data_IF_378708340052
#
_entry.id   IF_378708340052
#
_cell.length_a   1.000
_cell.length_b   1.000
_cell.length_c   1.000
_cell.angle_alpha   90.00
_cell.angle_beta   90.00
_cell.angle_gamma   90.00
#
_symmetry.space_group_name_H-M   'P 1'
#
loop_
_entity.id
_entity.type
_entity.pdbx_description
1 polymer ?
#
# COMPACT_ATOMS: atom_id res chain seq x y z
N UNK A 1 2.45 -12.76 1.11
CA UNK A 1 1.31 -13.93 1.55
C UNK A 1 0.39 -12.93 2.27
N UNK A 2 0.31 -11.97 3.46
CA UNK A 2 -0.68 -11.44 4.30
C UNK A 2 -1.10 -10.57 3.74
N UNK A 3 -0.93 -9.91 2.41
CA UNK A 3 -1.70 -8.82 1.66
C UNK A 3 -2.84 -9.59 0.95
N UNK A 4 -2.22 -11.08 0.05
CA UNK A 4 -3.13 -11.55 -0.07
C UNK A 4 -4.59 -12.08 0.67
N UNK A 5 -4.22 -12.28 1.69
CA UNK A 5 -5.11 -12.95 2.50
C UNK A 5 -5.95 -11.93 3.11
N UNK A 6 -5.49 -10.59 3.06
CA UNK A 6 -6.27 -9.76 3.90
C UNK A 6 -7.08 -9.00 2.55
N UNK A 7 -6.62 -9.27 1.18
CA UNK A 7 -7.63 -9.03 0.29
C UNK A 7 -8.85 -10.41 0.24
N UNK A 8 -8.51 -10.84 0.35
CA UNK A 8 -10.01 -12.30 0.55
C UNK A 8 -10.47 -12.50 1.78
N UNK A 9 -9.83 -11.87 2.35
CA UNK A 9 -10.90 -12.33 4.09
C UNK A 9 -11.64 -10.78 3.87
N UNK A 10 -11.80 -10.00 3.57
CA UNK A 10 -12.05 -8.79 3.06
C UNK A 10 -13.54 -8.79 2.20
N UNK A 11 -12.69 -9.33 1.01
CA UNK A 11 -13.42 -9.49 0.28
C UNK A 11 -14.82 -10.70 0.46
N UNK A 12 -14.20 -11.45 1.47
CA UNK A 12 -15.35 -12.34 2.00
C UNK A 12 -16.53 -11.62 3.22
N UNK A 13 -15.60 -10.56 3.68
CA UNK A 13 -16.35 -9.70 4.68
C UNK A 13 -17.43 -9.03 4.48
N UNK A 14 -17.31 -8.41 3.28
CA UNK A 14 -18.45 -7.55 1.91
C UNK A 14 -19.31 -9.02 1.78
N UNK A 15 -18.98 -9.80 1.29
CA UNK A 15 -20.22 -10.57 0.55
C UNK A 15 -20.77 -11.30 1.37
N UNK A 16 -20.13 -11.75 2.13
CA UNK A 16 -20.29 -13.16 3.43
C UNK A 16 -20.68 -13.01 4.82
N UNK A 17 -21.05 -12.29 4.97
CA UNK A 17 -20.39 -11.81 6.72
C UNK A 17 -21.33 -12.97 7.37
N UNK A 18 -22.38 -13.46 7.53
CA UNK A 18 -23.00 -14.23 8.19
C UNK A 18 -22.06 -15.88 7.99
N UNK A 19 -21.46 -15.91 6.97
CA UNK A 19 -20.70 -17.39 6.74
C UNK A 19 -19.53 -17.07 7.77
N UNK A 20 -18.75 -15.91 7.27
CA UNK A 20 -17.41 -15.66 8.52
C UNK A 20 -17.68 -15.79 9.62
N UNK A 21 -18.91 -15.29 9.93
CA UNK A 21 -19.25 -15.15 11.77
C UNK A 21 -19.23 -16.75 11.96
N UNK A 22 -19.76 -17.66 11.34
CA UNK A 22 -19.97 -18.63 11.81
C UNK A 22 -18.71 -19.72 11.39
N UNK A 23 -17.84 -19.88 10.85
CA UNK A 23 -16.62 -19.88 10.47
C UNK A 23 -15.28 -19.28 10.76
N UNK A 24 -14.90 -17.94 11.38
CA UNK A 24 -14.75 -17.02 11.99
C UNK A 24 -12.79 -18.04 11.88
N UNK A 25 -13.09 -19.00 13.16
CA UNK A 25 -11.79 -19.70 13.52
C UNK A 25 -11.33 -20.05 12.09
N UNK A 26 -11.69 -21.00 11.45
CA UNK A 26 -11.58 -21.34 10.26
C UNK A 26 -10.49 -20.47 8.90
N UNK A 27 -11.62 -19.31 8.93
CA UNK A 27 -11.56 -18.43 7.75
C UNK A 27 -10.39 -17.29 7.96
N UNK A 28 -10.01 -17.15 9.19
CA UNK A 28 -9.85 -15.60 9.25
C UNK A 28 -7.87 -16.24 10.37
N UNK A 29 -8.47 -16.88 11.31
CA UNK A 29 -7.09 -17.65 11.87
C UNK A 29 -6.23 -18.47 11.08
N UNK A 30 -6.83 -19.48 10.60
CA UNK A 30 -6.15 -20.31 10.11
C UNK A 30 -5.19 -19.97 9.02
N UNK A 31 -5.58 -19.33 8.13
CA UNK A 31 -4.69 -18.91 6.79
C UNK A 31 -3.74 -17.59 7.07
N UNK A 32 -3.85 -17.19 8.62
CA UNK A 32 -3.13 -16.40 8.98
C UNK A 32 -2.04 -16.77 10.26
N UNK A 33 -2.46 -17.97 10.37
CA UNK A 33 -1.03 -18.55 11.16
C UNK A 33 -0.32 -19.60 10.03
N UNK A 34 -1.24 -19.72 9.03
CA UNK A 34 -0.30 -20.91 8.42
C UNK A 34 0.46 -19.87 7.59
N UNK A 35 0.29 -18.29 6.97
CA UNK A 35 1.26 -17.48 6.03
C UNK A 35 2.23 -17.10 7.35
N UNK A 36 2.20 -17.50 8.53
CA UNK A 36 3.50 -17.29 9.07
C UNK A 36 4.79 -18.30 9.50
N UNK A 37 3.66 -19.33 9.64
CA UNK A 37 3.93 -20.49 10.31
C UNK A 37 5.30 -21.23 8.89
N UNK A 38 4.45 -21.06 7.61
CA UNK A 38 4.56 -21.44 6.69
C UNK A 38 6.55 -21.29 5.91
N UNK A 39 6.10 -19.90 6.02
CA UNK A 39 7.48 -18.73 5.81
C UNK A 39 8.86 -19.24 6.47
N UNK A 40 8.19 -19.28 7.96
CA UNK A 40 9.40 -19.76 8.93
C UNK A 40 9.75 -20.96 8.72
N UNK A 41 9.05 -22.23 8.86
CA UNK A 41 9.58 -23.15 8.20
C UNK A 41 10.45 -23.32 7.42
N UNK A 42 10.08 -23.14 6.31
CA UNK A 42 10.47 -22.93 5.08
C UNK A 42 11.85 -22.50 4.66
N UNK A 43 11.72 -21.50 5.22
CA UNK A 43 13.27 -20.71 5.25
C UNK A 43 14.37 -20.62 6.42
N UNK A 44 13.74 -21.63 7.68
CA UNK A 44 14.60 -22.52 8.45
C UNK A 44 14.92 -23.56 8.05
N UNK A 45 13.84 -24.27 7.44
CA UNK A 45 14.32 -25.91 6.74
C UNK A 45 16.10 -25.20 5.85
N UNK A 46 15.97 -24.25 4.73
CA UNK A 46 16.71 -24.11 3.42
C UNK A 46 18.03 -24.14 4.64
N UNK A 47 17.87 -22.76 5.64
CA UNK A 47 18.97 -22.27 6.24
C UNK A 47 19.66 -23.97 6.84
N UNK A 48 19.01 -24.43 7.73
CA UNK A 48 19.62 -25.22 7.99
C UNK A 48 20.14 -27.05 7.35
N UNK A 49 19.15 -27.10 6.38
CA UNK A 49 19.55 -28.25 6.16
C UNK A 49 20.35 -28.40 4.60
N UNK A 50 20.50 -27.23 4.18
CA UNK A 50 20.94 -26.78 2.25
C UNK A 50 22.36 -26.77 2.90
N UNK A 51 22.64 -27.66 1.96
CA UNK A 51 24.22 -27.94 1.82
C UNK A 51 24.96 -26.66 1.26
N UNK A 52 25.48 -25.59 1.48
CA UNK A 52 25.57 -24.37 0.96
C UNK A 52 26.87 -23.82 1.69
N UNK A 53 27.81 -23.23 1.11
CA UNK A 53 28.60 -21.88 1.99
C UNK A 53 28.61 -21.01 1.77
N UNK A 54 28.11 -19.94 2.30
CA UNK A 54 27.90 -18.26 2.48
C UNK A 54 29.26 -17.95 1.88
N UNK A 55 28.96 -17.39 1.25
CA UNK A 55 30.26 -16.38 0.84
C UNK A 55 30.41 -14.74 1.37
N UNK A 56 30.68 -13.98 1.99
CA UNK A 56 30.55 -12.89 2.55
C UNK A 56 31.63 -11.70 1.58
N UNK A 57 30.45 -10.66 0.92
CA UNK A 57 31.22 -9.30 0.55
C UNK A 57 31.06 -8.07 1.70
N UNK A 58 32.58 -8.21 2.53
CA UNK A 58 32.69 -6.74 3.21
C UNK A 58 32.54 -5.56 2.71
N UNK A 59 32.61 -5.60 1.10
CA UNK A 59 32.45 -4.11 0.52
C UNK A 59 31.42 -4.19 -0.16
N UNK A 60 30.32 -4.46 0.30
CA UNK A 60 28.86 -4.06 -0.03
C UNK A 60 28.58 -3.64 1.31
N UNK A 61 27.64 -2.30 0.93
CA UNK A 61 26.56 -1.77 2.47
C UNK A 61 25.84 -3.19 3.24
N UNK A 62 25.08 -3.73 2.44
CA UNK A 62 24.27 -4.48 2.55
C UNK A 62 25.11 -6.19 2.44
N UNK A 63 24.22 -7.00 3.65
CA UNK A 63 25.03 -8.20 3.90
C UNK A 63 24.20 -8.98 2.93
N UNK A 64 24.66 -9.75 2.24
CA UNK A 64 24.18 -11.05 1.02
C UNK A 64 22.81 -11.81 2.17
N UNK A 65 22.15 -12.26 1.25
CA UNK A 65 21.27 -12.77 1.35
C UNK A 65 21.76 -14.22 2.16
N UNK A 66 20.90 -15.21 2.31
CA UNK A 66 21.61 -16.74 2.18
C UNK A 66 22.00 -17.80 1.47
N UNK A 67 23.01 -18.36 1.61
CA UNK A 67 23.73 -18.62 0.36
C UNK A 67 22.48 -19.93 -0.80
N UNK A 68 20.98 -19.88 -0.60
CA UNK A 68 20.59 -21.42 -1.30
C UNK A 68 19.39 -20.29 -1.99
N UNK A 69 19.79 -18.64 -1.70
CA UNK A 69 18.77 -18.08 -2.84
C UNK A 69 19.74 -17.91 -4.26
N UNK A 70 20.98 -17.57 -4.07
CA UNK A 70 21.50 -17.45 -5.48
C UNK A 70 22.30 -18.89 -6.21
N UNK A 71 21.67 -20.28 -5.28
CA UNK A 71 21.52 -21.56 -6.42
C UNK A 71 20.28 -21.34 -6.84
N UNK A 72 20.69 -22.03 -8.19
CA UNK A 72 19.76 -22.26 -9.45
C UNK A 72 18.12 -23.00 -8.25
N UNK A 73 18.07 -23.83 -8.49
CA UNK A 73 17.53 -24.82 -7.97
C UNK A 73 16.34 -24.24 -6.88
N UNK A 74 17.24 -24.35 -5.38
CA UNK A 74 15.90 -23.20 -4.36
C UNK A 74 15.87 -22.08 -4.52
N UNK A 75 16.30 -21.32 -5.06
CA UNK A 75 16.43 -19.47 -5.38
C UNK A 75 15.34 -19.50 -6.53
N UNK A 76 14.54 -20.62 -7.28
CA UNK A 76 13.87 -20.43 -8.27
C UNK A 76 12.61 -21.07 -7.62
N UNK A 77 12.66 -21.84 -6.43
CA UNK A 77 11.81 -22.48 -6.05
C UNK A 77 10.99 -21.49 -5.44
N UNK A 78 12.08 -20.38 -4.39
CA UNK A 78 11.46 -19.35 -3.55
C UNK A 78 10.79 -18.06 -4.41
N UNK A 79 11.75 -17.77 -5.55
CA UNK A 79 11.33 -16.74 -6.28
C UNK A 79 9.45 -17.06 -6.73
N UNK A 80 9.51 -18.11 -7.32
CA UNK A 80 8.18 -18.92 -7.77
C UNK A 80 6.90 -19.20 -6.99
N UNK A 81 7.12 -20.04 -6.14
CA UNK A 81 6.37 -20.11 -4.96
C UNK A 81 5.87 -19.21 -3.95
N UNK A 82 7.14 -18.25 -3.17
CA UNK A 82 6.84 -17.88 -2.39
C UNK A 82 6.83 -16.14 -2.38
N UNK A 83 6.99 -15.73 -4.05
CA UNK A 83 7.17 -14.29 -4.61
C UNK A 83 5.79 -14.56 -5.70
N UNK A 84 6.28 -15.31 -6.46
CA UNK A 84 5.15 -15.20 -8.12
C UNK A 84 4.02 -15.65 -7.44
N UNK A 85 3.49 -16.70 -7.17
CA UNK A 85 2.63 -17.45 -6.69
C UNK A 85 1.35 -16.47 -6.38
N UNK A 86 1.66 -15.77 -5.14
CA UNK A 86 0.57 -15.41 -4.14
C UNK A 86 0.73 -13.57 -4.65
N UNK A 87 1.50 -12.97 -5.73
CA UNK A 87 1.70 -11.88 -6.29
C UNK A 87 0.29 -12.48 -7.62
N UNK A 88 0.37 -13.69 -8.33
CA UNK A 88 -0.03 -13.90 -9.49
C UNK A 88 -2.04 -14.26 -8.77
N UNK A 89 -1.94 -14.42 -7.56
CA UNK A 89 -3.61 -14.99 -6.57
C UNK A 89 -3.90 -13.71 -6.52
N UNK A 90 -2.91 -12.93 -5.91
CA UNK A 90 -3.22 -11.65 -5.46
C UNK A 90 -3.99 -10.46 -6.47
N UNK A 91 -3.70 -10.61 -7.80
CA UNK A 91 -3.72 -9.87 -8.97
C UNK A 91 -4.99 -10.62 -9.82
N UNK A 92 -5.18 -12.23 -9.64
CA UNK A 92 -6.10 -12.09 -10.14
C UNK A 92 -7.96 -12.55 -8.74
N UNK A 93 -7.55 -12.03 -7.95
CA UNK A 93 -8.47 -12.66 -6.57
C UNK A 93 -8.67 -10.80 -6.67
N UNK A 94 -7.72 -9.78 -7.00
CA UNK A 94 -8.36 -8.25 -7.46
C UNK A 94 -9.18 -7.64 -8.36
N UNK A 95 -8.85 -8.66 -9.07
CA UNK A 95 -9.69 -8.55 -11.13
C UNK A 95 -11.09 -9.23 -10.52
N UNK A 96 -10.80 -10.21 -9.84
CA UNK A 96 -12.25 -11.13 -9.33
C UNK A 96 -13.27 -9.91 -8.75
N UNK A 97 -12.69 -9.10 -7.74
CA UNK A 97 -13.27 -8.36 -6.55
C UNK A 97 -13.65 -7.08 -7.48
N UNK A 98 -12.93 -6.96 -7.97
CA UNK A 98 -13.55 -5.65 -9.29
C UNK A 98 -14.31 -6.11 -9.80
N UNK A 99 -14.40 -6.80 -10.97
CA UNK A 99 -15.24 -7.33 -11.93
C UNK A 99 -17.01 -7.10 -10.74
N UNK A 100 -16.44 -8.32 -9.44
CA UNK A 100 -17.91 -8.19 -8.57
C UNK A 100 -18.56 -7.28 -8.08
N UNK A 101 -17.42 -6.36 -7.83
CA UNK A 101 -18.55 -5.28 -7.42
C UNK A 101 -19.46 -4.49 -8.35
N UNK A 102 -18.48 -4.47 -9.85
CA UNK A 102 -19.19 -3.85 -10.70
C UNK A 102 -20.69 -4.23 -11.28
N UNK A 103 -20.80 -6.05 -10.98
CA UNK A 103 -22.20 -6.30 -11.10
C UNK A 103 -23.07 -6.61 -10.19
N UNK A 104 -22.30 -6.45 -8.67
CA UNK A 104 -23.48 -6.16 -7.86
C UNK A 104 -24.22 -4.64 -7.68
N UNK A 105 -23.33 -3.57 -8.43
CA UNK A 105 -24.19 -2.51 -8.11
C UNK A 105 -25.35 -2.40 -7.96
N UNK A 106 -25.71 -3.09 -9.37
CA UNK A 106 -26.99 -3.40 -10.01
C UNK A 106 -28.12 -4.03 -8.71
N UNK A 107 -27.50 -4.30 -7.76
CA UNK A 107 -28.54 -5.49 -7.08
C UNK A 107 -28.79 -4.89 -5.59
N UNK A 108 -27.85 -3.93 -5.39
CA UNK A 108 -27.56 -3.26 -4.00
C UNK A 108 -28.62 -2.26 -4.07
N UNK A 109 -29.95 -2.09 -3.98
CA UNK A 109 -30.77 -0.91 -3.21
C UNK A 109 -31.06 0.32 -2.74
N UNK A 110 -29.64 -0.56 -1.47
CA UNK A 110 -29.15 0.57 -0.35
C UNK A 110 -28.36 1.55 -0.50
N UNK A 111 -28.44 2.46 -0.95
CA UNK A 111 -27.27 3.74 -1.38
C UNK A 111 -26.66 3.85 -0.28
N UNK A 112 -27.23 4.61 0.71
CA UNK A 112 -26.31 4.66 1.76
C UNK A 112 -24.81 3.62 2.22
N UNK A 113 -25.44 1.84 2.19
CA UNK A 113 -24.08 1.43 2.66
C UNK A 113 -23.75 1.25 1.19
N UNK A 114 -24.09 1.12 -0.09
CA UNK A 114 -22.35 0.95 -0.82
C UNK A 114 -22.15 2.07 -0.89
N UNK A 115 -22.37 3.40 -0.44
CA UNK A 115 -21.50 4.69 -0.44
C UNK A 115 -20.08 4.15 0.60
N UNK A 116 -20.29 3.81 1.95
CA UNK A 116 -19.03 2.56 2.64
C UNK A 116 -18.77 1.97 1.71
N UNK A 117 -19.23 0.93 0.98
CA UNK A 117 -18.35 -0.44 0.42
C UNK A 117 -17.77 -0.08 -0.15
N UNK A 118 -17.97 1.02 -1.36
CA UNK A 118 -17.49 1.07 -2.46
C UNK A 118 -15.79 1.90 -1.87
N UNK A 119 -16.41 2.81 -0.99
CA UNK A 119 -14.89 3.31 -0.57
C UNK A 119 -13.67 2.65 -0.03
N UNK A 120 -14.16 1.47 1.24
CA UNK A 120 -13.39 0.12 1.35
C UNK A 120 -12.95 -0.32 -0.09
N UNK A 121 -13.47 -0.79 -0.81
CA UNK A 121 -13.45 -1.81 -2.34
C UNK A 121 -12.23 -0.33 -2.82
N UNK A 122 -12.33 0.76 -2.96
CA UNK A 122 -11.27 1.89 -3.87
C UNK A 122 -10.26 1.42 -3.22
N UNK A 123 -9.77 1.76 -1.73
CA UNK A 123 -9.01 1.58 -0.95
C UNK A 123 -8.21 0.19 -0.86
N UNK A 124 -9.22 -0.34 -0.95
CA UNK A 124 -8.32 -1.90 -0.89
C UNK A 124 -7.23 -2.08 -2.21
N UNK A 125 -8.24 -2.01 -3.48
CA UNK A 125 -7.27 -2.03 -4.94
C UNK A 125 -6.65 -0.40 -4.69
N UNK A 126 -6.18 0.09 -4.46
CA UNK A 126 -5.00 1.53 -4.27
C UNK A 126 -4.00 0.83 -3.57
N UNK A 127 -4.04 -0.25 -2.56
CA UNK A 127 -2.97 -0.34 -1.95
C UNK A 127 -2.83 -1.96 -2.76
N UNK A 128 -3.41 -2.40 -3.37
CA UNK A 128 -2.80 -3.59 -4.05
C UNK A 128 -2.31 -2.79 -5.39
N UNK A 129 -2.60 -2.38 -6.01
CA UNK A 129 -1.93 -1.48 -7.11
C UNK A 129 -1.14 -0.63 -6.95
N UNK A 130 -0.64 -0.23 -5.77
CA UNK A 130 1.16 0.01 -5.10
C UNK A 130 1.59 -1.08 -5.17
N UNK A 131 1.23 -1.97 -4.08
CA UNK A 131 2.07 -3.13 -3.90
C UNK A 131 2.21 -3.92 -5.16
N UNK A 132 1.41 -4.26 -6.26
CA UNK A 132 2.32 -4.88 -7.30
C UNK A 132 2.44 -3.87 -8.49
N UNK A 133 2.76 -3.06 -8.53
CA UNK A 133 3.28 -2.06 -9.43
C UNK A 133 5.01 -1.81 -8.62
N UNK A 134 5.12 -2.33 -7.33
CA UNK A 134 6.30 -2.20 -7.08
C UNK A 134 6.99 -3.59 -6.81
N UNK A 135 6.10 -4.64 -6.48
CA UNK A 135 7.04 -6.20 -6.43
C UNK A 135 6.35 -6.75 -8.16
N UNK A 136 5.89 -6.06 -9.07
CA UNK A 136 6.06 -6.73 -10.87
C UNK A 136 7.76 -6.65 -11.03
N UNK A 137 8.14 -5.24 -11.02
CA UNK A 137 9.41 -4.87 -11.69
C UNK A 137 10.04 -5.81 -11.28
N UNK A 138 10.50 -5.96 -9.79
CA UNK A 138 11.22 -6.91 -8.94
C UNK A 138 11.09 -8.27 -9.25
N UNK A 139 9.86 -8.87 -9.61
CA UNK A 139 9.89 -10.28 -10.10
C UNK A 139 10.27 -10.67 -11.51
N UNK A 140 9.85 -9.17 -12.40
CA UNK A 140 10.07 -9.44 -13.94
C UNK A 140 11.92 -9.58 -13.84
N UNK A 141 12.29 -8.62 -13.28
CA UNK A 141 14.08 -8.42 -12.89
C UNK A 141 14.69 -9.95 -12.46
N UNK A 142 14.18 -10.54 -11.50
CA UNK A 142 14.45 -12.30 -11.41
C UNK A 142 13.82 -12.80 -11.92
N UNK A 143 13.07 -13.03 -12.87
CA UNK A 143 12.47 -14.23 -13.63
C UNK A 143 13.97 -13.69 -14.90
N UNK A 144 14.15 -12.59 -16.04
CA UNK A 144 15.01 -12.45 -16.78
C UNK A 144 15.84 -12.93 -16.17
N UNK A 145 16.83 -12.96 -14.81
CA UNK A 145 18.09 -13.46 -14.35
C UNK A 145 17.61 -15.20 -13.99
N UNK A 146 16.71 -15.54 -13.60
CA UNK A 146 16.42 -17.03 -14.01
C UNK A 146 17.00 -17.67 -15.47
N UNK A 147 16.09 -16.79 -16.22
CA UNK A 147 16.18 -17.51 -18.00
C UNK A 147 17.83 -16.61 -18.59
N UNK A 148 18.26 -15.83 -17.70
CA UNK A 148 19.50 -15.54 -18.62
C UNK A 148 20.57 -14.84 -18.38
N UNK A 149 22.10 -15.94 -18.52
CA UNK A 149 23.10 -15.71 -17.84
C UNK A 149 24.01 -14.46 -18.55
N UNK A 150 24.08 -14.31 -19.35
CA UNK A 150 24.45 -13.15 -19.85
C UNK A 150 24.56 -11.59 -19.35
N UNK A 151 23.35 -11.42 -19.11
CA UNK A 151 22.19 -9.62 -17.81
C UNK A 151 22.67 -9.78 -16.32
N UNK A 152 23.43 -11.08 -15.75
CA UNK A 152 22.99 -10.90 -14.38
C UNK A 152 23.73 -9.48 -13.18
N UNK A 153 25.10 -9.35 -13.79
CA UNK A 153 25.97 -8.24 -12.98
C UNK A 153 25.19 -7.16 -13.10
N UNK A 154 24.56 -6.61 -14.31
CA UNK A 154 23.87 -4.91 -13.73
C UNK A 154 22.30 -5.17 -13.26
N UNK A 155 21.61 -6.23 -13.67
CA UNK A 155 20.52 -6.57 -13.45
C UNK A 155 20.51 -6.86 -11.83
N UNK A 156 20.91 -7.30 -11.28
CA UNK A 156 21.52 -7.06 -9.78
C UNK A 156 21.65 -6.16 -9.10
N UNK A 157 22.32 -5.06 -9.10
CA UNK A 157 22.69 -4.12 -8.77
C UNK A 157 22.04 -3.04 -8.84
N UNK A 158 20.91 -2.84 -10.15
CA UNK A 158 19.92 -2.21 -10.29
C UNK A 158 18.46 -2.75 -9.62
N UNK A 159 18.22 -4.07 -9.66
CA UNK A 159 17.18 -4.68 -8.64
C UNK A 159 17.31 -4.77 -6.62
N UNK A 160 18.30 -4.77 -6.49
CA UNK A 160 18.71 -4.83 -5.06
C UNK A 160 18.87 -3.24 -4.64
N UNK A 161 19.67 -2.51 -5.18
CA UNK A 161 20.39 -1.51 -4.73
C UNK A 161 18.91 -0.48 -4.99
N UNK A 162 18.07 -0.33 -6.36
CA UNK A 162 16.69 0.61 -6.70
C UNK A 162 15.16 0.27 -6.00
N UNK A 163 15.63 -1.09 -6.19
CA UNK A 163 14.04 -1.75 -5.72
C UNK A 163 13.51 -2.70 -4.64
N UNK A 164 14.77 -2.68 -3.48
CA UNK A 164 14.82 -2.95 -2.53
C UNK A 164 14.58 -2.29 -1.46
N UNK A 165 14.45 -0.84 -1.39
CA UNK A 165 14.33 0.50 -0.77
C UNK A 165 12.50 0.40 -1.22
N UNK A 166 12.07 0.36 -2.28
CA UNK A 166 10.92 0.55 -2.99
C UNK A 166 9.83 -0.14 -1.93
N UNK A 167 9.97 -1.54 -1.28
CA UNK A 167 9.45 -2.03 -0.54
C UNK A 167 8.96 -1.90 0.75
N UNK A 168 10.00 -1.11 1.40
CA UNK A 168 9.55 -0.19 2.61
C UNK A 168 8.77 0.93 2.39
N UNK A 169 9.11 2.10 1.52
CA UNK A 169 8.13 2.70 1.15
C UNK A 169 6.72 2.40 1.55
N UNK A 170 5.99 1.09 0.34
CA UNK A 170 5.00 0.62 0.58
C UNK A 170 4.54 0.61 1.89
N UNK A 171 5.71 -0.01 2.92
CA UNK A 171 4.98 -0.35 4.21
C UNK A 171 4.77 0.81 4.94
N UNK A 172 5.46 2.13 4.89
CA UNK A 172 5.38 3.01 5.42
C UNK A 172 4.09 3.83 4.91
N UNK A 173 3.74 3.49 3.86
CA UNK A 173 2.35 4.38 3.17
C UNK A 173 1.21 3.27 3.04
N UNK A 174 1.18 2.19 3.02
CA UNK A 174 0.20 1.23 3.41
C UNK A 174 -1.22 1.56 4.91
N UNK A 175 -0.55 2.22 6.05
CA UNK A 175 -1.45 2.78 7.48
C UNK A 175 -1.87 3.74 7.09
N UNK A 176 -1.34 5.00 6.31
CA UNK A 176 -1.73 6.24 5.78
C UNK A 176 -3.07 5.61 4.64
N UNK A 177 -2.89 4.89 3.79
CA UNK A 177 -3.75 4.44 2.53
C UNK A 177 -5.43 4.13 4.05
N UNK A 178 -4.74 3.00 4.42
CA UNK A 178 -5.51 2.43 5.64
C UNK A 178 -6.46 3.05 6.16
N UNK A 179 -5.56 4.66 7.02
CA UNK A 179 -6.47 5.48 7.57
C UNK A 179 -7.16 5.91 7.08
N UNK A 180 -6.74 6.52 5.23
CA UNK A 180 -7.93 7.53 4.87
C UNK A 180 -9.14 6.87 4.03
N UNK A 181 -9.10 5.23 3.84
CA UNK A 181 -10.90 4.70 3.76
C UNK A 181 -11.53 4.35 4.65
N UNK A 182 -11.05 4.91 5.82
CA UNK A 182 -11.95 4.83 7.08
C UNK A 182 -12.43 5.67 6.90
N UNK A 183 -13.91 5.79 6.88
CA UNK A 183 -14.84 7.35 6.46
C UNK A 183 -15.45 7.69 8.08
N UNK A 184 -15.58 6.85 9.40
CA UNK A 184 -15.54 7.16 10.39
C UNK A 184 -14.66 8.58 10.49
N UNK A 185 -13.33 8.03 10.99
CA UNK A 185 -12.27 8.48 11.11
C UNK A 185 -12.08 9.44 10.33
N UNK A 186 -12.73 9.67 9.29
CA UNK A 186 -12.74 10.89 8.42
C UNK A 186 -13.42 11.87 8.43
N UNK A 187 -14.71 11.57 9.25
CA UNK A 187 -15.88 12.61 9.61
C UNK A 187 -15.28 12.97 11.23
N UNK A 188 -14.53 12.19 11.79
CA UNK A 188 -13.88 12.91 13.15
C UNK A 188 -12.83 13.69 13.11
N UNK A 189 -12.19 13.43 12.11
CA UNK A 189 -10.39 14.60 11.79
C UNK A 189 -10.89 15.89 10.59
N UNK A 190 -11.74 15.73 9.58
CA UNK A 190 -12.48 17.35 9.12
C UNK A 190 -13.00 18.18 10.02
N UNK A 191 -13.73 17.95 10.81
CA UNK A 191 -14.33 19.30 11.61
C UNK A 191 -12.81 19.57 12.61
N UNK A 192 -11.96 18.88 12.81
CA UNK A 192 -11.10 19.01 13.94
C UNK A 192 -10.04 19.74 13.28
N UNK A 193 -9.69 19.98 11.85
CA UNK A 193 -8.89 20.40 10.53
C UNK A 193 -9.65 21.73 10.33
N UNK A 194 -10.57 21.67 10.22
CA UNK A 194 -11.27 23.18 9.74
C UNK A 194 -11.95 23.65 10.83
N UNK A 195 -11.79 23.60 12.20
CA UNK A 195 -11.75 23.92 13.85
C UNK A 195 -10.77 24.80 13.96
N UNK A 196 -9.14 23.98 13.10
CA UNK A 196 -8.17 24.45 13.35
C UNK A 196 -7.65 25.53 12.51
N UNK A 197 -8.10 25.70 11.16
CA UNK A 197 -8.36 26.82 10.37
C UNK A 197 -8.82 27.98 10.99
N UNK A 198 -10.04 27.35 11.42
CA UNK A 198 -10.63 28.96 11.88
C UNK A 198 -10.26 29.44 13.10
N UNK A 199 -9.25 28.61 13.73
CA UNK A 199 -8.62 29.53 14.98
C UNK A 199 -7.21 29.56 14.41
N UNK A 200 -6.72 29.13 13.34
CA UNK A 200 -5.60 30.01 13.06
C UNK A 200 -5.91 31.22 11.78
N UNK A 201 -7.30 31.48 11.67
CA UNK A 201 -7.50 32.67 10.73
C UNK A 201 -8.42 33.58 12.03
N UNK A 202 -8.47 33.50 13.16
CA UNK A 202 -8.65 34.39 14.41
C UNK A 202 -7.01 34.97 14.64
N UNK A 203 -6.16 34.00 14.78
CA UNK A 203 -4.48 34.18 15.36
C UNK A 203 -4.30 35.09 14.54
N UNK A 204 -4.47 35.15 12.96
CA UNK A 204 -3.84 35.99 11.80
C UNK A 204 -3.95 37.29 12.07
N UNK A 205 -3.13 38.12 12.53
CA UNK A 205 -3.45 39.11 13.04
C UNK A 205 -3.96 39.92 11.47
N UNK A 206 -4.95 40.82 11.67
CA UNK A 206 -5.39 41.34 10.46
C UNK A 206 -4.74 42.92 10.32
N UNK A 207 -3.28 42.42 9.48
CA UNK A 207 -2.55 43.68 9.20
C UNK A 207 -3.55 44.17 8.06
N UNK A 208 -4.46 45.18 8.80
CA UNK A 208 -4.87 46.12 7.80
C UNK A 208 -3.85 46.99 6.91
N UNK A 209 -3.43 46.80 5.77
CA UNK A 209 -2.83 47.55 5.29
C UNK A 209 -3.93 48.89 4.98
N UNK A 210 -3.62 50.02 5.93
CA UNK A 210 -4.39 51.18 5.58
C UNK A 210 -4.09 51.79 4.80
N UNK A 211 -4.47 51.45 3.46
CA UNK A 211 -4.57 52.04 2.28
C UNK A 211 -5.04 53.53 2.87
N UNK A 212 -4.30 54.65 3.04
CA UNK A 212 -4.14 56.02 3.63
C UNK A 212 -4.89 56.25 1.98
N UNK A 213 -6.46 56.75 1.70
CA UNK A 213 -6.66 57.37 1.20
C UNK A 213 -6.48 58.75 1.34
N UNK A 214 -5.57 59.75 0.40
CA UNK A 214 -5.82 60.77 0.83
C UNK A 214 -6.63 61.64 -0.04
N UNK A 215 -7.72 62.08 0.79
CA UNK A 215 -8.70 62.99 -0.03
C UNK A 215 -8.25 64.37 0.25
N UNK A 216 -7.80 64.48 -1.16
CA UNK A 216 -7.66 65.92 -1.62
C UNK A 216 -8.94 67.03 -1.39
N UNK A 217 -8.14 67.87 0.09
CA UNK A 217 -9.19 68.85 0.55
C UNK A 217 -9.97 70.36 -0.61
N UNK A 218 -11.24 70.44 -0.93
CA UNK A 218 -11.08 71.32 -2.21
C UNK A 218 -11.59 72.08 -1.42
N UNK A 219 -10.91 73.25 -2.16
CA UNK A 219 -10.58 74.86 -1.91
C UNK A 219 -11.98 75.46 -1.60
N UNK A 220 -12.68 76.25 -0.80
CA UNK A 220 -13.52 77.07 -0.62
C UNK A 220 -13.43 78.51 -1.35
N UNK A 221 -14.12 79.34 -2.18
CA UNK A 221 -13.86 80.27 -2.57
C UNK A 221 -14.56 81.65 -1.80
N UNK A 222 -13.73 82.60 -1.79
CA UNK A 222 -13.70 83.78 -0.90
C UNK A 222 -14.75 84.61 -1.51
N UNK A 223 -15.53 85.36 0.07
CA UNK A 223 -16.54 86.38 -0.44
C UNK A 223 -16.38 87.38 -1.01
N UNK A 224 -16.98 87.70 -2.12
CA UNK A 224 -16.84 89.04 -3.14
C UNK A 224 -17.95 90.17 -2.19
N UNK A 225 -16.94 91.00 -1.51
CA UNK A 225 -17.76 92.46 -1.71
C UNK A 225 -17.84 93.51 -2.55
#
# INVERSE_FOLDING_TARGET
>A
MLICHASIERYLLVFHHIFIYRHLILLHYLPMIFCIIYPCLFYLGFIYFYPCVNKYNYRRITCQGPCYLFERIPGSIDLLTNLTLPLFISILSNILLFCRVFYQKHRMKQQRKWKKNRLLVIQLISIVIIHNLIWLPIIICLLIELFSSVVQQILIDLSVNLFTYSIYIVIMICPFISLLGLPDIRQQFIPRILMLDTILNIIRPRTRTAVIHISVLPLMPLPQT
#
